data_IF_248033811255
#
_entry.id   IF_248033811255
#
_cell.length_a   1.000
_cell.length_b   1.000
_cell.length_c   1.000
_cell.angle_alpha   90.00
_cell.angle_beta   90.00
_cell.angle_gamma   90.00
#
_symmetry.space_group_name_H-M   'P 1'
#
loop_
_entity.id
_entity.type
_entity.pdbx_description
1 polymer ?
#
# COMPACT_ATOMS: atom_id res chain seq x y z
N UNK A 1 30.16 -18.74 13.55
CA UNK A 1 29.28 -19.49 12.93
C UNK A 1 28.48 -20.59 12.28
N UNK A 2 27.32 -19.90 12.83
CA UNK A 2 26.01 -20.27 12.88
C UNK A 2 25.52 -20.51 11.62
N UNK A 3 25.16 -21.98 12.09
CA UNK A 3 24.36 -22.51 10.51
C UNK A 3 22.99 -22.20 10.57
N UNK A 4 22.46 -22.03 9.57
CA UNK A 4 21.10 -22.32 9.76
C UNK A 4 20.31 -23.57 9.56
N UNK A 5 19.63 -24.15 10.84
CA UNK A 5 19.36 -25.49 11.09
C UNK A 5 17.99 -25.63 10.46
N UNK A 6 17.83 -26.32 9.93
CA UNK A 6 16.31 -26.45 9.67
C UNK A 6 16.02 -27.17 7.78
N UNK A 7 16.65 -26.53 7.04
CA UNK A 7 16.40 -26.27 5.47
C UNK A 7 16.43 -28.04 4.80
N UNK A 8 15.66 -28.64 4.80
CA UNK A 8 15.61 -29.73 3.94
C UNK A 8 16.48 -30.04 2.62
N UNK A 9 17.19 -30.60 2.61
CA UNK A 9 18.37 -31.35 1.32
C UNK A 9 16.76 -31.30 -0.01
N UNK A 10 16.90 -29.83 -0.62
CA UNK A 10 15.91 -30.56 -1.98
C UNK A 10 17.04 -30.72 -3.05
N UNK A 11 16.27 -32.09 -3.45
CA UNK A 11 17.42 -32.74 -4.84
C UNK A 11 17.54 -31.37 -6.00
N UNK A 12 18.83 -31.87 -6.34
CA UNK A 12 19.21 -30.95 -7.27
C UNK A 12 18.84 -30.70 -8.49
N UNK A 13 17.95 -29.44 -8.31
CA UNK A 13 17.01 -28.96 -9.81
C UNK A 13 17.73 -29.19 -11.09
N UNK A 14 17.21 -29.48 -12.15
CA UNK A 14 17.98 -29.44 -13.50
C UNK A 14 18.45 -27.70 -13.71
N UNK A 15 19.53 -27.73 -14.80
CA UNK A 15 19.89 -26.71 -15.00
C UNK A 15 18.73 -25.41 -15.59
N UNK A 16 18.03 -25.85 -16.24
CA UNK A 16 16.49 -25.38 -16.69
C UNK A 16 15.63 -24.47 -15.80
N UNK A 17 15.36 -25.03 -14.48
CA UNK A 17 14.43 -24.85 -13.35
C UNK A 17 15.26 -24.12 -12.81
N UNK A 18 16.67 -23.52 -12.67
CA UNK A 18 17.35 -22.84 -12.05
C UNK A 18 17.45 -21.39 -12.41
N UNK A 19 17.83 -21.76 -14.03
CA UNK A 19 17.51 -20.40 -15.42
C UNK A 19 16.26 -19.82 -14.76
N UNK A 20 15.18 -20.44 -15.06
CA UNK A 20 14.01 -20.08 -14.64
C UNK A 20 13.56 -19.32 -13.75
N UNK A 21 14.28 -19.77 -12.10
CA UNK A 21 14.65 -19.11 -10.87
C UNK A 21 14.67 -17.69 -10.70
N UNK A 22 16.30 -18.42 -11.63
CA UNK A 22 16.66 -16.73 -11.66
C UNK A 22 16.44 -15.69 -12.73
N UNK A 23 15.94 -16.39 -13.58
CA UNK A 23 14.86 -15.57 -14.73
C UNK A 23 14.04 -14.41 -13.68
N UNK A 24 12.74 -15.31 -13.15
CA UNK A 24 11.93 -14.68 -12.24
C UNK A 24 12.44 -13.76 -11.34
N UNK A 25 13.63 -13.96 -10.33
CA UNK A 25 14.18 -13.21 -9.55
C UNK A 25 14.48 -11.85 -9.78
N UNK A 26 15.30 -12.30 -11.04
CA UNK A 26 15.75 -10.89 -11.96
C UNK A 26 14.47 -10.33 -12.34
N UNK A 27 13.33 -10.51 -12.59
CA UNK A 27 12.07 -9.63 -12.68
C UNK A 27 11.73 -8.74 -11.26
N UNK A 28 11.74 -9.85 -10.24
CA UNK A 28 11.26 -9.02 -8.90
C UNK A 28 12.16 -7.75 -8.55
N UNK A 29 13.70 -8.20 -8.95
CA UNK A 29 14.53 -7.17 -8.56
C UNK A 29 14.61 -6.06 -9.34
N UNK A 30 13.78 -6.11 -10.23
CA UNK A 30 14.15 -4.56 -11.48
C UNK A 30 12.66 -4.12 -10.87
N UNK A 31 11.69 -4.91 -10.79
CA UNK A 31 10.74 -4.37 -10.06
C UNK A 31 10.74 -3.58 -8.99
N UNK A 32 11.23 -4.31 -7.80
CA UNK A 32 11.57 -3.39 -6.68
C UNK A 32 12.36 -2.60 -6.96
N UNK A 33 13.65 -2.41 -8.12
CA UNK A 33 14.41 -1.22 -7.75
C UNK A 33 13.74 0.03 -8.48
N UNK A 34 12.93 -0.40 -9.77
CA UNK A 34 11.84 0.82 -9.91
C UNK A 34 11.15 1.69 -9.13
N UNK A 35 10.63 0.47 -8.20
CA UNK A 35 9.42 1.54 -6.65
C UNK A 35 10.19 2.01 -5.84
N UNK A 36 11.92 1.60 -5.94
CA UNK A 36 12.14 2.48 -4.97
C UNK A 36 12.99 3.88 -5.59
N UNK A 37 13.16 3.69 -6.62
CA UNK A 37 13.82 4.69 -7.23
C UNK A 37 12.53 5.76 -7.64
N UNK A 38 11.61 5.55 -8.12
CA UNK A 38 10.48 6.39 -8.08
C UNK A 38 10.09 7.42 -6.61
N UNK A 39 10.13 6.42 -5.54
CA UNK A 39 9.49 6.97 -4.51
C UNK A 39 10.88 7.62 -4.28
N UNK A 40 12.42 7.59 -4.17
CA UNK A 40 13.25 8.32 -3.74
C UNK A 40 12.93 9.87 -4.73
N UNK A 41 12.88 9.31 -6.14
CA UNK A 41 12.37 10.88 -6.79
C UNK A 41 11.76 11.50 -5.97
N UNK A 42 10.27 11.30 -5.62
CA UNK A 42 8.89 11.80 -5.00
C UNK A 42 9.59 12.51 -3.21
N UNK A 43 10.32 11.54 -2.78
CA UNK A 43 10.92 12.34 -1.62
C UNK A 43 12.06 13.19 -1.59
N UNK A 44 13.06 13.04 -2.29
CA UNK A 44 13.73 14.27 -2.48
C UNK A 44 13.27 15.14 -3.32
N UNK A 45 12.01 15.34 -4.53
CA UNK A 45 12.35 16.48 -4.60
C UNK A 45 11.01 17.41 -3.38
N UNK A 46 10.82 16.93 -2.62
CA UNK A 46 10.23 17.26 -1.71
C UNK A 46 8.59 18.46 -2.10
N UNK A 47 8.09 17.84 -3.38
CA UNK A 47 7.01 18.56 -4.09
C UNK A 47 5.45 17.59 -3.87
N UNK A 48 5.36 17.92 -2.50
CA UNK A 48 3.65 16.93 -2.28
C UNK A 48 2.06 17.60 -2.76
N UNK A 49 2.85 17.31 -3.88
CA UNK A 49 1.51 17.59 -5.06
C UNK A 49 0.84 16.31 -5.32
N UNK A 50 -0.31 16.74 -6.62
CA UNK A 50 -1.10 15.59 -7.22
C UNK A 50 -0.20 14.94 -7.92
N UNK A 51 0.73 15.00 -8.65
CA UNK A 51 1.57 14.17 -9.31
C UNK A 51 2.20 12.99 -8.57
N UNK A 52 2.77 13.90 -7.01
CA UNK A 52 3.47 12.56 -6.21
C UNK A 52 2.13 11.63 -5.98
N UNK A 53 0.84 12.32 -5.46
CA UNK A 53 -0.28 11.11 -5.31
C UNK A 53 -0.56 10.61 -6.29
N UNK A 54 -0.64 10.96 -7.65
CA UNK A 54 -0.84 9.99 -8.63
C UNK A 54 0.56 8.73 -9.01
N UNK A 55 1.41 9.19 -8.63
CA UNK A 55 2.66 8.26 -8.51
C UNK A 55 2.52 7.51 -7.59
N UNK A 56 2.04 7.81 -6.38
CA UNK A 56 1.76 6.55 -5.26
C UNK A 56 1.09 5.59 -5.31
N UNK A 57 0.15 6.39 -6.24
CA UNK A 57 -1.30 5.73 -6.69
C UNK A 57 -1.25 4.42 -7.89
N UNK A 58 -0.29 4.68 -8.55
CA UNK A 58 0.19 3.54 -9.57
C UNK A 58 1.33 2.63 -9.39
N UNK A 59 1.91 3.19 -7.81
CA UNK A 59 2.76 2.08 -7.19
C UNK A 59 2.26 1.32 -6.18
N UNK A 60 1.23 1.78 -5.56
CA UNK A 60 0.29 0.76 -4.62
C UNK A 60 -0.64 -0.42 -5.45
N UNK A 61 -1.00 0.31 -6.92
CA UNK A 61 -1.51 -0.84 -7.42
C UNK A 61 -0.61 -2.04 -8.14
N UNK A 62 1.06 -1.99 -8.58
CA UNK A 62 1.90 -2.40 -8.08
C UNK A 62 2.57 -3.45 -7.00
N UNK A 63 2.60 -3.13 -6.21
CA UNK A 63 2.74 -3.36 -4.60
C UNK A 63 2.07 -2.72 -3.74
N UNK A 64 0.63 -2.98 -3.37
CA UNK A 64 -0.43 -2.80 -2.13
C UNK A 64 0.18 -2.75 -1.21
N UNK A 65 1.07 -4.05 -0.84
CA UNK A 65 1.77 -4.25 0.46
C UNK A 65 3.00 -3.61 1.22
N UNK A 66 3.39 -2.77 0.17
CA UNK A 66 4.75 -2.03 0.06
C UNK A 66 4.78 -0.79 0.98
N UNK A 67 4.76 -1.04 2.25
CA UNK A 67 4.44 -0.41 3.39
C UNK A 67 5.16 1.46 3.43
N UNK A 68 6.41 1.43 2.57
CA UNK A 68 7.37 2.81 2.34
C UNK A 68 6.17 3.33 1.37
N UNK A 69 5.23 3.16 0.61
CA UNK A 69 4.60 3.68 -0.58
C UNK A 69 3.80 4.37 0.48
N UNK A 70 2.79 3.93 1.52
CA UNK A 70 2.00 4.26 2.23
C UNK A 70 2.25 5.25 2.80
N UNK A 71 3.23 5.19 3.52
CA UNK A 71 4.43 6.22 4.63
C UNK A 71 4.48 7.27 3.71
N UNK A 72 4.80 7.77 2.35
CA UNK A 72 4.98 8.25 1.76
C UNK A 72 4.23 9.40 1.13
N UNK A 73 2.81 8.06 0.70
CA UNK A 73 1.78 8.76 0.63
C UNK A 73 0.65 9.76 1.78
N UNK A 74 1.15 9.33 3.27
CA UNK A 74 0.61 9.67 4.16
C UNK A 74 1.00 11.29 4.46
N UNK A 75 2.46 11.39 4.23
CA UNK A 75 3.71 12.47 3.99
C UNK A 75 2.60 13.48 2.64
N UNK A 76 2.31 12.79 1.76
CA UNK A 76 2.05 13.76 0.68
C UNK A 76 0.65 14.37 1.20
N UNK A 77 -0.46 13.59 1.78
CA UNK A 77 -1.49 13.85 2.53
C UNK A 77 -1.29 14.96 3.20
N UNK A 78 -0.35 14.79 4.19
CA UNK A 78 -0.12 15.65 5.22
C UNK A 78 0.00 16.87 4.61
N UNK A 79 1.52 16.80 4.29
CA UNK A 79 2.30 17.86 3.80
C UNK A 79 1.78 18.98 2.67
N UNK A 80 0.97 18.21 1.66
CA UNK A 80 0.51 19.09 0.49
C UNK A 80 -1.10 19.03 0.50
N UNK A 81 -1.79 18.41 1.45
CA UNK A 81 -2.98 18.63 1.20
C UNK A 81 -3.75 19.17 2.63
N UNK A 82 -3.54 18.30 3.52
CA UNK A 82 -4.18 18.58 4.78
C UNK A 82 -3.45 20.00 6.02
N UNK A 83 -2.30 20.16 5.87
CA UNK A 83 -1.77 20.71 6.89
C UNK A 83 -2.49 22.35 6.75
N UNK A 84 -3.14 22.96 5.58
CA UNK A 84 -3.43 24.07 5.54
C UNK A 84 -5.39 24.08 4.99
N UNK A 85 -5.79 22.30 4.69
CA UNK A 85 -7.58 22.71 5.30
C UNK A 85 -8.16 22.67 5.84
N UNK A 86 -8.91 23.68 5.65
CA UNK A 86 -10.17 23.62 7.15
C UNK A 86 -11.17 22.12 6.92
N UNK A 87 -11.52 21.71 7.63
CA UNK A 87 -12.20 20.96 8.13
C UNK A 87 -13.34 19.96 7.18
N UNK A 88 -13.75 20.73 6.17
CA UNK A 88 -14.92 20.36 4.72
C UNK A 88 -13.93 19.72 3.86
N UNK A 89 -12.61 20.69 3.86
CA UNK A 89 -11.62 19.88 2.55
C UNK A 89 -10.81 18.86 3.18
N UNK A 90 -10.80 18.86 4.76
CA UNK A 90 -10.03 18.03 5.32
C UNK A 90 -10.65 16.33 4.82
N UNK A 91 -12.05 16.53 5.37
CA UNK A 91 -13.29 15.84 5.20
C UNK A 91 -13.18 15.20 3.84
N UNK A 92 -13.35 16.18 2.80
CA UNK A 92 -13.36 15.59 1.44
C UNK A 92 -12.35 14.66 1.02
N UNK A 93 -10.94 15.22 1.44
CA UNK A 93 -9.35 14.55 0.97
C UNK A 93 -9.69 12.68 1.36
N UNK A 94 -10.06 13.29 2.65
CA UNK A 94 -10.07 11.34 3.57
C UNK A 94 -11.24 10.79 2.87
N UNK A 95 -12.47 11.17 2.45
CA UNK A 95 -13.22 10.30 2.09
C UNK A 95 -13.07 9.99 0.96
N UNK A 96 -12.14 10.41 -0.06
CA UNK A 96 -11.70 10.15 -1.35
C UNK A 96 -10.36 9.14 -1.05
N UNK A 97 -9.88 8.96 0.10
CA UNK A 97 -9.15 8.63 0.36
C UNK A 97 -9.19 7.08 1.06
N UNK A 98 -10.27 7.15 1.37
CA UNK A 98 -11.27 5.99 1.97
C UNK A 98 -11.99 5.10 0.89
N UNK A 99 -12.49 5.39 -0.20
CA UNK A 99 -12.67 5.44 -1.63
C UNK A 99 -11.53 4.40 -2.44
N UNK A 100 -10.99 5.38 -2.16
CA UNK A 100 -9.63 4.76 -3.06
C UNK A 100 -9.31 3.15 -2.39
N UNK A 101 -9.05 3.44 -0.71
CA UNK A 101 -8.61 1.85 -0.18
C UNK A 101 -9.67 1.10 -0.22
N UNK A 102 -10.97 1.31 0.00
CA UNK A 102 -11.89 0.29 -0.63
C UNK A 102 -12.00 -0.24 -1.84
N UNK A 103 -11.57 -0.18 -3.14
CA UNK A 103 -11.46 -0.18 -4.61
C UNK A 103 -10.20 -1.21 -4.10
N UNK A 104 -9.13 -0.45 -3.68
CA UNK A 104 -7.88 -1.87 -3.28
C UNK A 104 -8.01 -2.77 -2.74
N UNK A 105 -9.40 -2.62 -1.43
CA UNK A 105 -9.34 -4.26 -0.64
C UNK A 105 -9.84 -4.86 -1.18
N UNK A 106 -10.83 -4.49 -2.57
CA UNK A 106 -11.67 -5.56 -3.34
C UNK A 106 -10.36 -6.96 -3.93
N UNK A 107 -9.49 -6.43 -4.13
CA UNK A 107 -8.63 -6.86 -4.64
C UNK A 107 -7.65 -7.65 -3.78
N UNK A 108 -7.06 -7.05 -2.54
CA UNK A 108 -6.12 -7.45 -1.61
C UNK A 108 -7.08 -7.95 -0.61
N UNK A 109 -8.32 -7.68 0.13
CA UNK A 109 -8.99 -7.53 1.81
C UNK A 109 -7.90 -8.10 2.52
N UNK A 110 -6.89 -8.56 2.79
CA UNK A 110 -6.06 -9.04 3.78
C UNK A 110 -4.92 -8.21 3.61
N UNK A 111 -4.91 -7.09 2.81
CA UNK A 111 -3.60 -6.07 3.40
C UNK A 111 -3.91 -5.12 4.36
N UNK A 112 -2.48 -5.87 5.34
CA UNK A 112 -2.89 -4.96 6.92
C UNK A 112 -2.32 -3.74 6.18
N UNK A 113 -1.75 -2.89 5.34
CA UNK A 113 -1.37 -1.54 5.38
C UNK A 113 -2.76 -0.71 4.94
N UNK A 114 -3.41 -1.54 3.90
CA UNK A 114 -4.52 -0.88 3.85
C UNK A 114 -5.31 -0.15 4.54
N UNK A 115 -5.77 -2.15 5.47
CA UNK A 115 -6.26 -1.66 6.71
C UNK A 115 -6.21 -0.40 7.93
N UNK A 116 -4.78 -0.64 7.56
CA UNK A 116 -4.21 0.65 9.07
C UNK A 116 -4.14 1.77 8.09
N UNK A 117 -4.08 2.27 6.83
CA UNK A 117 -4.38 3.05 6.48
C UNK A 117 -5.83 3.82 6.72
N UNK A 118 -6.45 3.44 6.15
CA UNK A 118 -7.90 3.37 5.88
C UNK A 118 -8.49 3.51 7.98
N UNK A 119 -7.78 3.34 8.44
CA UNK A 119 -8.07 3.49 10.01
C UNK A 119 -6.99 5.08 10.22
N UNK A 120 -6.21 4.69 9.64
CA UNK A 120 -5.30 6.57 10.16
C UNK A 120 -6.34 7.51 9.38
N UNK A 121 -6.39 7.08 8.13
CA UNK A 121 -7.46 8.46 7.94
C UNK A 121 -9.03 8.31 8.93
N UNK A 122 -9.66 7.61 9.26
CA UNK A 122 -10.84 7.35 9.97
C UNK A 122 -10.57 8.31 11.23
N UNK A 123 -9.33 8.23 12.41
CA UNK A 123 -8.83 8.46 13.32
C UNK A 123 -8.61 9.88 13.16
N UNK A 124 -8.15 10.57 11.68
CA UNK A 124 -7.63 11.87 11.96
C UNK A 124 -9.44 12.82 11.11
N UNK A 125 -10.01 12.26 10.71
CA UNK A 125 -11.89 13.32 10.30
C UNK A 125 -11.63 13.60 11.36
N UNK A 126 -12.50 14.81 11.20
CA UNK A 126 -13.50 15.46 12.18
C UNK A 126 -14.70 14.82 11.95
N UNK A 127 -15.05 14.43 11.10
CA UNK A 127 -16.39 13.84 10.70
C UNK A 127 -16.52 12.60 10.09
N UNK A 128 -15.94 11.45 10.97
CA UNK A 128 -15.70 10.20 10.33
C UNK A 128 -17.72 9.59 10.40
N UNK A 129 -17.79 9.45 9.30
CA UNK A 129 -19.25 8.09 8.50
C UNK A 129 -18.71 7.00 9.11
N UNK A 130 -19.69 6.76 10.69
CA UNK A 130 -19.07 5.07 11.14
C UNK A 130 -20.36 4.57 10.82
N UNK A 131 -21.16 5.14 10.17
CA UNK A 131 -22.36 4.51 9.79
C UNK A 131 -22.09 3.55 8.43
N UNK A 132 -21.68 4.26 7.42
CA UNK A 132 -21.03 3.52 5.94
C UNK A 132 -19.75 2.77 6.45
N UNK A 133 -18.89 2.83 7.43
CA UNK A 133 -17.69 1.98 7.70
C UNK A 133 -18.26 0.79 7.89
N UNK A 134 -19.02 1.10 8.85
CA UNK A 134 -19.72 -0.51 9.77
C UNK A 134 -20.66 -0.92 8.46
N UNK A 135 -21.25 -0.80 7.09
CA UNK A 135 -21.66 -1.17 6.83
C UNK A 135 -20.45 -2.05 5.46
N UNK A 136 -19.23 -1.40 5.13
CA UNK A 136 -18.97 -1.60 4.93
C UNK A 136 -17.75 -3.16 5.16
N UNK A 137 -17.50 -2.90 6.72
CA UNK A 137 -16.65 -3.93 7.25
C UNK A 137 -18.15 -5.18 6.94
N UNK A 138 -18.83 -4.79 7.78
CA UNK A 138 -19.84 -6.01 7.29
C UNK A 138 -20.05 -6.57 6.13
N UNK A 139 -20.08 -6.15 5.12
CA UNK A 139 -20.05 -6.60 3.65
C UNK A 139 -18.35 -7.48 3.21
N UNK A 140 -17.69 -6.96 4.19
CA UNK A 140 -16.12 -7.80 3.76
C UNK A 140 -16.14 -8.54 4.92
N UNK A 141 -16.80 -8.68 5.79
CA UNK A 141 -16.91 -10.23 6.65
C UNK A 141 -18.17 -10.92 5.88
N UNK A 142 -19.59 -10.81 5.06
CA UNK A 142 -19.89 -11.43 4.72
C UNK A 142 -19.46 -12.18 3.43
N UNK A 143 -18.15 -11.49 2.71
CA UNK A 143 -17.39 -12.16 2.18
C UNK A 143 -16.55 -13.06 2.56
N UNK A 144 -15.57 -12.73 3.54
CA UNK A 144 -14.86 -13.68 4.56
C UNK A 144 -14.97 -13.76 5.71
N UNK A 145 -15.45 -14.34 6.70
CA UNK A 145 -15.76 -14.20 7.95
C UNK A 145 -14.78 -14.37 8.83
N UNK A 146 -13.50 -15.33 8.08
CA UNK A 146 -12.27 -14.92 8.90
C UNK A 146 -11.52 -14.41 9.01
N UNK A 147 -11.80 -13.01 7.95
CA UNK A 147 -10.78 -11.53 7.60
C UNK A 147 -10.49 -10.80 8.64
#
# INVERSE_FOLDING_TARGET
MEGRHGQKKEKAESPEVLKARQDKEAVLVREYTELKEALKEIVDSKKWDNDALRTTTALLRKSPDYYTIWNVRRTILNEGFLKNADDETANKIYTGELEFVQENLKLNPKSYFMWNHRRWCLEHMSQPRWDKELAMVCKFLELDARN
#
